data_IF_209147513570
#
_entry.id   IF_209147513570
#
_cell.length_a   1.000
_cell.length_b   1.000
_cell.length_c   1.000
_cell.angle_alpha   90.00
_cell.angle_beta   90.00
_cell.angle_gamma   90.00
#
_symmetry.space_group_name_H-M   'P 1'
#
loop_
_entity.id
_entity.type
_entity.pdbx_description
1 polymer ?
#
# COMPACT_ATOMS: atom_id res chain seq x y z
N UNK A 1 -2.77 -11.48 -20.13
CA UNK A 1 -1.46 -11.59 -20.15
C UNK A 1 -1.43 -10.97 -18.55
N UNK A 2 -1.04 -12.01 -17.58
CA UNK A 2 -1.18 -11.47 -15.93
C UNK A 2 0.13 -11.10 -15.81
N UNK A 3 -0.47 -10.18 -14.88
CA UNK A 3 0.34 -9.13 -14.33
C UNK A 3 1.39 -9.52 -13.49
N UNK A 4 2.59 -8.77 -13.09
CA UNK A 4 3.24 -9.63 -11.85
C UNK A 4 3.52 -8.07 -11.16
N UNK A 5 3.01 -7.80 -9.97
CA UNK A 5 3.49 -7.47 -8.31
C UNK A 5 4.62 -7.51 -7.96
N UNK A 6 5.59 -6.62 -7.63
CA UNK A 6 6.60 -6.96 -6.84
C UNK A 6 6.87 -6.22 -5.79
N UNK A 7 7.31 -6.51 -4.52
CA UNK A 7 7.69 -5.83 -3.24
C UNK A 7 8.20 -6.71 -2.84
N UNK A 8 8.22 -6.16 -0.94
CA UNK A 8 9.10 -7.12 -0.02
C UNK A 8 8.51 -7.99 0.26
N UNK A 9 8.46 -9.11 1.10
CA UNK A 9 8.26 -9.98 1.57
C UNK A 9 7.06 -9.75 2.87
N UNK A 10 6.34 -8.45 2.80
CA UNK A 10 6.05 -7.57 3.77
C UNK A 10 4.11 -7.04 3.45
N UNK A 11 3.57 -7.04 3.94
CA UNK A 11 2.28 -5.98 3.82
C UNK A 11 2.56 -4.75 2.97
N UNK A 12 3.30 -3.74 3.78
CA UNK A 12 3.72 -2.45 3.37
C UNK A 12 3.00 -1.67 2.13
N UNK A 13 4.15 -1.11 1.57
CA UNK A 13 3.11 -0.12 0.47
C UNK A 13 2.36 -1.04 -0.73
N UNK A 14 2.68 -2.15 -1.11
CA UNK A 14 1.87 -3.08 -1.65
C UNK A 14 0.70 -3.69 -1.29
N UNK A 15 -0.02 -3.59 -0.31
CA UNK A 15 -0.96 -4.23 0.37
C UNK A 15 -2.47 -3.22 -0.26
N UNK A 16 -2.50 -2.22 -0.40
CA UNK A 16 -3.41 -1.65 -1.10
C UNK A 16 -3.43 -2.26 -2.63
N UNK A 17 -2.55 -2.39 -3.43
CA UNK A 17 -2.55 -3.07 -4.33
C UNK A 17 -2.91 -4.12 -4.85
N UNK A 18 -2.16 -4.93 -4.02
CA UNK A 18 -2.99 -6.35 -3.56
C UNK A 18 -4.42 -6.42 -3.43
N UNK A 19 -5.13 -5.68 -2.62
CA UNK A 19 -6.35 -5.48 -2.38
C UNK A 19 -7.65 -4.88 -3.43
N UNK A 20 -6.64 -4.10 -4.39
CA UNK A 20 -7.33 -3.60 -5.68
C UNK A 20 -7.40 -4.66 -6.84
N UNK A 21 -6.40 -5.50 -6.67
CA UNK A 21 -5.99 -6.57 -8.04
C UNK A 21 -7.05 -7.85 -7.76
N UNK A 22 -7.18 -8.13 -6.16
CA UNK A 22 -8.39 -8.80 -6.01
C UNK A 22 -9.87 -8.31 -6.09
N UNK A 23 -10.02 -7.42 -5.60
CA UNK A 23 -11.15 -6.92 -6.12
C UNK A 23 -11.98 -6.36 -7.30
N UNK A 24 -10.47 -6.26 -8.20
CA UNK A 24 -10.90 -5.94 -9.56
C UNK A 24 -10.98 -7.42 -10.72
N UNK A 25 -10.51 -8.66 -9.80
CA UNK A 25 -10.46 -9.60 -10.43
C UNK A 25 -9.17 -10.04 -11.32
N UNK A 26 -8.42 -8.92 -11.57
CA UNK A 26 -7.60 -8.59 -12.47
C UNK A 26 -6.28 -10.02 -11.55
N UNK A 27 -5.84 -10.93 -12.47
CA UNK A 27 -5.19 -11.98 -12.54
C UNK A 27 -3.88 -11.21 -12.29
N UNK A 28 -2.88 -11.99 -11.38
CA UNK A 28 -1.21 -11.23 -10.98
C UNK A 28 -0.13 -12.35 -10.22
N UNK A 29 0.78 -12.65 -10.58
CA UNK A 29 1.52 -13.20 -9.95
C UNK A 29 2.66 -12.23 -8.93
N UNK A 30 3.35 -12.91 -7.82
CA UNK A 30 4.22 -11.69 -7.18
C UNK A 30 5.41 -12.44 -7.19
N UNK A 31 5.94 -11.39 -7.11
CA UNK A 31 7.81 -11.47 -6.77
C UNK A 31 7.78 -10.80 -5.82
N UNK A 32 8.16 -11.32 -4.57
CA UNK A 32 8.87 -11.43 -3.10
C UNK A 32 10.55 -11.03 -3.11
N UNK A 33 10.49 -10.29 -2.54
CA UNK A 33 12.12 -9.88 -2.16
C UNK A 33 12.09 -10.01 -0.87
N UNK A 34 12.79 -10.57 -0.16
CA UNK A 34 13.30 -10.74 1.10
C UNK A 34 14.58 -10.04 1.97
N UNK A 35 14.34 -9.09 3.18
CA UNK A 35 15.51 -8.49 3.95
C UNK A 35 15.96 -9.93 4.47
N UNK A 36 16.72 -9.68 4.37
CA UNK A 36 18.39 -10.86 5.31
C UNK A 36 17.81 -10.49 6.85
N UNK A 37 18.71 -11.77 8.17
CA UNK A 37 18.35 -11.27 9.38
C UNK A 37 19.25 -10.33 9.86
N UNK A 38 18.74 -9.69 10.81
CA UNK A 38 19.48 -9.07 11.99
C UNK A 38 21.07 -9.84 12.23
N UNK A 39 22.17 -8.77 12.80
CA UNK A 39 21.91 -7.29 12.53
C UNK A 39 22.13 -6.73 11.31
N UNK A 40 22.36 -7.43 9.66
CA UNK A 40 22.89 -6.63 8.63
C UNK A 40 21.65 -6.53 7.66
N UNK A 41 20.67 -7.05 7.98
CA UNK A 41 19.64 -6.80 7.40
C UNK A 41 19.81 -6.87 5.57
N UNK A 42 20.30 -7.91 5.00
CA UNK A 42 20.92 -7.53 3.92
C UNK A 42 19.61 -7.45 3.15
N UNK A 43 20.03 -6.75 2.05
CA UNK A 43 18.85 -6.42 0.91
C UNK A 43 19.53 -6.82 -0.70
N UNK A 44 20.77 -7.38 -0.77
CA UNK A 44 21.60 -7.79 -1.86
C UNK A 44 20.10 -8.28 -3.06
N UNK A 45 19.67 -9.28 -2.71
CA UNK A 45 18.27 -9.44 -3.15
C UNK A 45 17.36 -9.04 -4.54
N UNK A 46 17.76 -7.22 -3.82
CA UNK A 46 16.41 -6.02 -4.36
C UNK A 46 17.59 -5.40 -4.86
N UNK A 47 19.23 -5.30 -4.48
CA UNK A 47 19.62 -3.57 -5.15
C UNK A 47 20.72 -4.50 -6.22
N UNK A 48 20.96 -5.84 -6.18
CA UNK A 48 21.20 -6.36 -7.25
C UNK A 48 21.17 -6.49 -8.38
N UNK A 49 19.62 -6.24 -8.11
CA UNK A 49 18.73 -6.54 -9.76
C UNK A 49 17.85 -5.35 -10.02
N UNK A 50 17.81 -4.11 -8.46
CA UNK A 50 17.08 -2.81 -9.37
C UNK A 50 17.09 -2.30 -10.49
N UNK A 51 18.86 -1.57 -11.18
CA UNK A 51 19.29 -1.39 -12.16
C UNK A 51 19.26 -2.27 -13.24
N UNK A 52 19.20 -3.24 -13.23
CA UNK A 52 18.73 -4.23 -14.39
C UNK A 52 17.11 -4.61 -15.00
N UNK A 53 16.31 -4.12 -14.27
CA UNK A 53 14.77 -3.92 -14.84
C UNK A 53 14.64 -2.63 -15.91
N UNK A 54 15.24 -2.16 -16.10
CA UNK A 54 15.26 -0.97 -17.39
C UNK A 54 13.52 -0.52 -16.95
N UNK A 55 13.64 0.55 -15.56
CA UNK A 55 12.95 1.41 -15.24
C UNK A 55 13.30 2.71 -14.64
N UNK A 56 12.69 3.92 -14.85
CA UNK A 56 13.36 5.31 -15.19
C UNK A 56 13.54 5.26 -13.50
N UNK A 57 12.61 5.07 -13.09
CA UNK A 57 12.95 5.39 -11.52
C UNK A 57 12.19 3.68 -10.60
N UNK A 58 13.53 3.05 -10.94
CA UNK A 58 13.96 1.55 -10.39
C UNK A 58 13.53 1.85 -8.98
N UNK A 59 12.33 1.43 -8.37
CA UNK A 59 11.66 1.68 -6.86
C UNK A 59 10.70 0.03 -6.65
N UNK A 60 10.51 0.05 -5.19
CA UNK A 60 9.24 -1.28 -4.82
C UNK A 60 8.59 -0.35 -4.25
N UNK A 61 7.45 -0.51 -4.56
CA UNK A 61 6.58 -1.17 -5.02
C UNK A 61 6.26 -1.39 -6.69
N UNK A 62 7.16 -2.01 -7.99
CA UNK A 62 6.69 -1.85 -9.21
C UNK A 62 5.52 -3.31 -9.84
N UNK A 63 5.22 -2.73 -10.60
CA UNK A 63 3.97 -3.38 -11.33
C UNK A 63 4.68 -4.03 -12.88
N UNK A 64 4.41 -4.85 -13.51
CA UNK A 64 4.79 -5.11 -14.88
C UNK A 64 3.48 -5.32 -15.59
N UNK A 65 3.04 -5.19 -16.55
CA UNK A 65 1.47 -5.37 -17.46
C UNK A 65 2.39 -5.51 -18.97
N UNK A 66 2.68 -6.84 -19.16
CA UNK A 66 3.26 -7.48 -21.05
C UNK A 66 4.33 -5.79 -21.16
N UNK A 67 4.03 -4.93 -21.68
CA UNK A 67 5.89 -3.97 -21.96
C UNK A 67 5.65 -2.87 -21.35
N UNK A 68 4.24 -2.77 -20.49
CA UNK A 68 4.16 -1.27 -19.52
C UNK A 68 4.93 -1.78 -18.28
N UNK A 69 5.65 -0.82 -17.53
CA UNK A 69 6.40 -1.14 -16.25
C UNK A 69 6.27 0.35 -15.44
N UNK A 70 5.53 0.36 -14.27
CA UNK A 70 5.24 1.43 -13.54
C UNK A 70 5.65 1.29 -11.83
N UNK A 71 6.52 2.11 -11.53
CA UNK A 71 6.69 2.11 -9.77
C UNK A 71 5.47 3.91 -9.42
N UNK A 72 6.23 3.61 -8.51
CA UNK A 72 5.44 4.32 -7.06
C UNK A 72 3.85 3.70 -6.67
N UNK A 73 3.99 3.56 -5.57
CA UNK A 73 2.25 3.15 -4.93
C UNK A 73 1.02 3.74 -5.95
N UNK A 74 0.95 3.90 -5.45
CA UNK A 74 -0.31 5.66 -6.08
C UNK A 74 -0.42 5.58 -7.56
N UNK A 75 0.97 5.62 -8.11
CA UNK A 75 0.66 5.29 -9.68
C UNK A 75 0.42 4.26 -10.24
N UNK A 76 0.87 3.20 -9.23
CA UNK A 76 0.27 1.89 -9.31
C UNK A 76 -1.33 1.13 -9.80
N UNK A 77 -1.64 1.92 -8.11
CA UNK A 77 -2.94 2.24 -8.02
C UNK A 77 -3.86 2.94 -8.95
N UNK A 78 -3.28 4.21 -8.97
CA UNK A 78 -4.51 4.68 -10.22
C UNK A 78 -4.08 4.13 -11.55
N UNK A 79 -3.14 3.47 -12.19
CA UNK A 79 -3.44 2.74 -13.38
C UNK A 79 -4.28 1.94 -13.12
N UNK A 80 -4.34 0.64 -12.13
CA UNK A 80 -5.40 -0.30 -12.28
C UNK A 80 -6.69 0.39 -12.11
N UNK A 81 -7.03 1.36 -11.53
CA UNK A 81 -8.20 2.06 -11.17
C UNK A 81 -8.71 2.65 -12.49
N UNK A 82 -7.95 3.32 -13.41
CA UNK A 82 -8.38 3.27 -14.78
C UNK A 82 -8.50 2.51 -15.74
N UNK A 83 -8.49 0.95 -15.56
CA UNK A 83 -8.44 0.12 -16.28
C UNK A 83 -9.99 -0.51 -15.81
N UNK A 84 -10.73 0.39 -14.34
CA UNK A 84 -11.83 -0.13 -14.10
C UNK A 84 -12.76 0.90 -13.81
N UNK A 85 -12.41 1.77 -14.31
CA UNK A 85 -13.29 3.04 -14.50
C UNK A 85 -13.55 3.43 -12.63
N UNK A 86 -12.73 3.38 -11.76
CA UNK A 86 -12.31 3.23 -10.11
C UNK A 86 -11.59 5.09 -9.74
N UNK A 87 -11.59 6.06 -10.47
CA UNK A 87 -10.93 7.11 -10.27
C UNK A 87 -11.95 8.15 -10.27
N UNK A 88 -13.12 8.18 -9.93
CA UNK A 88 -14.23 8.86 -9.95
C UNK A 88 -14.99 9.25 -11.17
N UNK A 89 -16.14 9.44 -11.15
CA UNK A 89 -17.24 9.87 -12.93
C UNK A 89 -17.13 11.34 -12.67
N UNK A 90 -16.87 12.00 -11.00
CA UNK A 90 -17.31 13.29 -11.20
C UNK A 90 -16.32 14.05 -10.77
N UNK A 91 -16.15 15.34 -11.27
CA UNK A 91 -15.04 16.44 -10.72
C UNK A 91 -14.91 16.48 -8.81
N UNK A 92 -16.19 15.89 -8.47
CA UNK A 92 -16.32 16.57 -7.14
C UNK A 92 -15.70 14.91 -6.52
N UNK A 93 -16.10 13.57 -7.20
CA UNK A 93 -15.37 12.55 -6.83
C UNK A 93 -14.12 12.48 -7.39
N UNK A 94 -13.39 13.15 -8.14
CA UNK A 94 -12.45 12.78 -8.58
C UNK A 94 -11.41 13.61 -7.52
N UNK A 95 -11.87 15.26 -7.06
CA UNK A 95 -10.99 15.65 -6.26
C UNK A 95 -10.89 14.91 -4.70
N UNK A 96 -12.23 14.71 -4.51
CA UNK A 96 -12.28 13.41 -3.36
C UNK A 96 -11.19 12.66 -3.24
N UNK A 97 -11.13 11.68 -4.30
CA UNK A 97 -10.17 10.58 -4.41
C UNK A 97 -9.04 11.02 -4.05
N UNK A 98 -8.45 12.16 -5.17
CA UNK A 98 -7.14 12.87 -5.02
C UNK A 98 -6.91 13.34 -3.23
N UNK A 99 -7.68 14.05 -2.74
CA UNK A 99 -7.11 14.49 -1.29
C UNK A 99 -7.47 13.43 -0.36
N UNK A 100 -8.12 12.21 -0.82
CA UNK A 100 -8.08 11.62 0.57
C UNK A 100 -6.44 10.43 0.08
N UNK A 101 -5.99 10.34 -1.12
CA UNK A 101 -5.29 9.04 -1.18
C UNK A 101 -3.40 9.88 -1.04
N UNK A 102 -3.17 11.73 -1.25
CA UNK A 102 -2.48 12.22 -0.15
C UNK A 102 -2.94 12.38 1.16
N UNK A 103 -3.94 12.68 1.74
CA UNK A 103 -3.93 12.42 3.14
C UNK A 103 -3.80 11.17 3.58
N UNK A 104 -4.11 9.93 3.15
CA UNK A 104 -3.85 8.73 3.16
C UNK A 104 -2.28 8.49 3.38
N UNK A 105 -1.68 8.83 2.25
CA UNK A 105 -0.22 8.66 2.44
C UNK A 105 0.39 9.84 3.40
N UNK A 106 0.12 10.80 3.30
CA UNK A 106 0.40 11.53 4.98
C UNK A 106 0.56 10.71 5.98
N UNK A 107 -0.87 10.29 6.93
CA UNK A 107 -1.18 9.56 7.73
C UNK A 107 -0.52 8.00 7.82
N UNK A 108 -0.68 7.11 7.10
CA UNK A 108 0.64 6.13 6.64
C UNK A 108 2.26 6.81 6.84
N UNK A 109 2.56 7.46 6.34
CA UNK A 109 3.89 8.22 6.53
C UNK A 109 4.56 8.54 8.06
N UNK A 110 3.63 9.30 8.84
CA UNK A 110 3.34 9.81 10.05
C UNK A 110 3.83 8.29 10.76
N UNK A 111 2.57 7.41 11.20
CA UNK A 111 2.83 6.17 11.60
C UNK A 111 3.98 5.49 11.25
N UNK A 112 4.34 4.82 10.04
CA UNK A 112 5.62 4.67 9.52
C UNK A 112 7.28 5.35 9.89
N UNK A 113 6.95 6.34 10.35
CA UNK A 113 7.98 7.01 10.63
C UNK A 113 8.09 6.78 12.08
N UNK A 114 7.05 6.90 13.07
CA UNK A 114 7.20 6.17 14.17
C UNK A 114 7.92 5.08 14.71
N UNK A 115 7.35 3.85 13.55
CA UNK A 115 7.70 2.28 13.67
C UNK A 115 9.54 1.95 13.56
N UNK A 116 9.53 3.31 12.32
CA UNK A 116 11.43 2.57 12.33
C UNK A 116 11.98 3.80 13.27
N UNK A 117 11.88 4.67 13.57
CA UNK A 117 12.81 5.91 14.42
C UNK A 117 12.79 5.70 16.16
N UNK A 118 12.68 6.27 16.74
CA UNK A 118 13.17 6.57 17.91
C UNK A 118 11.33 6.03 18.72
N UNK A 119 10.98 4.61 18.18
CA UNK A 119 9.21 4.37 18.70
C UNK A 119 8.81 5.21 20.79
N UNK A 120 9.59 4.24 20.94
CA UNK A 120 9.40 4.70 22.44
C UNK A 120 9.48 6.12 23.13
N UNK A 121 10.10 6.38 22.41
CA UNK A 121 10.22 8.00 22.49
C UNK A 121 9.03 8.78 22.07
N UNK A 122 8.51 8.42 20.91
CA UNK A 122 7.77 9.20 20.51
C UNK A 122 6.36 8.83 20.42
N UNK A 123 5.77 7.32 20.59
CA UNK A 123 4.66 6.45 20.76
C UNK A 123 3.36 7.19 21.43
N UNK A 124 3.93 8.30 22.72
CA UNK A 124 3.09 9.03 23.46
C UNK A 124 2.42 9.80 22.49
N UNK A 125 3.03 10.91 22.30
CA UNK A 125 3.11 11.67 21.09
C UNK A 125 1.93 11.51 20.00
N UNK A 126 2.33 10.57 19.50
CA UNK A 126 1.57 10.33 18.21
C UNK A 126 0.49 10.05 18.64
N UNK A 127 -0.04 8.65 19.57
CA UNK A 127 -1.09 8.14 20.09
C UNK A 127 -1.90 9.36 20.65
N UNK A 128 -1.64 10.58 20.96
CA UNK A 128 -2.28 11.74 21.67
C UNK A 128 -2.60 12.47 20.45
N UNK A 129 -1.74 12.70 19.63
CA UNK A 129 -2.86 13.28 18.13
C UNK A 129 -3.71 12.37 17.42
N UNK A 130 -3.44 11.06 17.34
CA UNK A 130 -3.99 10.24 16.62
C UNK A 130 -5.68 10.30 16.63
N UNK A 131 -6.49 10.45 17.81
CA UNK A 131 -7.91 10.74 17.49
C UNK A 131 -8.05 11.81 17.04
N UNK A 132 -7.33 12.94 16.98
CA UNK A 132 -7.57 14.31 15.89
C UNK A 132 -7.20 13.85 14.49
N UNK A 133 -6.34 12.89 14.00
CA UNK A 133 -6.38 12.87 13.29
C UNK A 133 -7.48 12.09 12.44
N UNK A 134 -7.94 10.82 13.15
CA UNK A 134 -8.60 10.26 13.10
C UNK A 134 -10.21 11.04 12.83
N UNK A 135 -10.12 11.80 13.88
CA UNK A 135 -11.45 12.94 13.47
C UNK A 135 -11.67 13.56 11.99
N UNK A 136 -10.48 13.89 11.77
CA UNK A 136 -10.43 14.69 10.05
C UNK A 136 -11.06 13.64 8.88
N UNK A 137 -10.59 12.35 9.16
CA UNK A 137 -11.47 10.85 8.37
C UNK A 137 -12.44 10.80 8.48
N UNK A 138 -12.52 10.73 9.69
CA UNK A 138 -14.39 10.48 9.97
C UNK A 138 -15.34 11.51 9.29
N UNK A 139 -14.94 12.77 9.48
CA UNK A 139 -15.78 13.78 9.38
C UNK A 139 -15.86 13.56 7.87
N UNK A 140 -14.02 13.39 7.05
CA UNK A 140 -14.16 13.79 5.89
C UNK A 140 -15.26 13.07 4.77
N UNK A 141 -15.15 11.43 5.94
CA UNK A 141 -16.13 10.55 5.23
C UNK A 141 -17.82 11.29 5.22
N UNK A 142 -18.36 11.59 6.76
CA UNK A 142 -19.08 12.19 6.69
C UNK A 142 -20.62 10.65 7.04
N UNK A 143 -21.81 11.23 6.13
CA UNK A 143 -22.51 10.15 6.14
C UNK A 143 -22.52 8.81 4.76
N UNK A 144 -21.57 8.98 4.15
CA UNK A 144 -21.25 8.36 2.93
C UNK A 144 -20.92 7.27 3.39
N UNK A 145 -21.50 6.38 2.56
CA UNK A 145 -20.77 4.57 2.45
C UNK A 145 -19.54 4.15 2.09
N UNK A 146 -19.08 5.17 1.38
CA UNK A 146 -17.51 5.47 1.13
C UNK A 146 -16.57 6.37 0.67
N UNK A 147 -15.54 6.44 0.86
CA UNK A 147 -15.42 8.29 0.65
C UNK A 147 -15.98 8.90 -0.73
N UNK A 148 -15.28 8.35 -1.73
CA UNK A 148 -15.55 8.65 -3.15
C UNK A 148 -16.89 8.16 -3.70
N UNK A 149 -17.93 8.16 -3.14
CA UNK A 149 -18.93 7.90 -3.31
C UNK A 149 -19.95 6.69 -2.85
N UNK A 150 -20.48 5.48 -3.76
CA UNK A 150 -21.41 4.64 -3.10
C UNK A 150 -21.55 3.07 -3.49
N UNK A 151 -20.43 3.26 -4.37
CA UNK A 151 -19.34 1.64 -4.78
C UNK A 151 -18.96 0.73 -4.17
N UNK A 152 -19.51 -0.57 -4.29
CA UNK A 152 -19.14 -1.50 -2.83
C UNK A 152 -18.06 -2.10 -2.90
N UNK A 153 -17.46 -2.55 -1.74
CA UNK A 153 -15.83 -3.48 -1.82
C UNK A 153 -16.33 -4.69 -1.36
N UNK A 154 -17.27 -5.70 -1.66
CA UNK A 154 -17.81 -6.91 -0.84
C UNK A 154 -16.50 -7.73 -1.62
N UNK A 155 -15.81 -7.90 -2.87
CA UNK A 155 -14.99 -8.69 -2.77
C UNK A 155 -13.38 -8.64 -1.91
N UNK A 156 -13.01 -7.32 -1.67
CA UNK A 156 -12.37 -7.63 -0.42
C UNK A 156 -12.19 -7.91 0.73
N UNK A 157 -13.41 -8.06 1.33
CA UNK A 157 -13.98 -8.70 2.52
C UNK A 157 -13.66 -10.27 2.38
N UNK A 158 -14.05 -10.41 1.50
CA UNK A 158 -13.87 -12.17 1.01
C UNK A 158 -12.09 -12.36 1.13
N UNK A 159 -11.47 -11.71 -0.01
CA UNK A 159 -9.62 -11.36 -0.23
C UNK A 159 -9.35 -11.38 1.27
N UNK A 160 -9.86 -10.91 2.14
CA UNK A 160 -8.85 -10.74 3.92
C UNK A 160 -9.30 -11.88 4.36
N UNK A 161 -10.45 -13.00 4.05
CA UNK A 161 -10.45 -13.98 4.84
C UNK A 161 -9.90 -15.22 4.30
N UNK A 162 -9.46 -14.51 3.03
CA UNK A 162 -8.35 -15.88 2.50
C UNK A 162 -7.15 -16.03 2.66
N UNK A 163 -6.65 -17.30 2.38
CA UNK A 163 -5.27 -17.80 2.88
C UNK A 163 -3.90 -16.70 1.64
N UNK A 164 -4.55 -16.00 0.55
CA UNK A 164 -3.59 -15.21 -0.14
C UNK A 164 -4.05 -13.77 0.80
N UNK A 165 -4.65 -13.65 1.66
CA UNK A 165 -4.82 -12.41 2.40
C UNK A 165 -3.33 -12.20 3.26
N UNK A 166 -1.87 -11.29 3.03
CA UNK A 166 -0.99 -11.23 3.81
C UNK A 166 -1.35 -10.50 4.96
N UNK A 167 -1.80 -11.16 6.38
CA UNK A 167 -2.02 -10.71 7.16
C UNK A 167 -0.88 -9.66 8.15
N UNK A 168 0.65 -10.53 8.23
CA UNK A 168 1.66 -9.75 8.64
C UNK A 168 3.00 -10.59 7.87
N UNK A 169 4.07 -9.78 8.00
CA UNK A 169 4.59 -8.74 8.66
C UNK A 169 3.65 -7.22 8.29
N UNK A 170 3.18 -6.24 8.98
CA UNK A 170 3.14 -5.00 8.70
C UNK A 170 4.42 -4.27 8.04
N UNK A 171 5.44 -4.42 8.61
CA UNK A 171 6.14 -3.50 8.65
C UNK A 171 7.50 -4.63 8.04
N UNK A 172 8.92 -3.99 7.73
CA UNK A 172 9.91 -4.60 7.46
C UNK A 172 10.88 -5.85 9.14
N UNK A 173 11.63 -6.25 9.22
CA UNK A 173 12.57 -6.80 9.86
C UNK A 173 12.83 -5.63 11.17
N UNK A 174 13.19 -4.42 10.68
CA UNK A 174 13.88 -3.16 11.16
C UNK A 174 12.90 -2.48 11.71
N UNK A 175 11.78 -2.20 11.74
CA UNK A 175 10.04 -1.82 12.49
C UNK A 175 10.43 -2.14 14.13
N UNK A 176 9.78 -1.47 14.84
CA UNK A 176 9.89 -1.85 16.81
C UNK A 176 8.08 -2.54 16.41
N UNK A 177 7.61 -2.10 15.13
CA UNK A 177 6.12 -2.61 15.44
C UNK A 177 6.01 -3.22 14.23
N UNK A 178 4.67 -4.28 14.32
CA UNK A 178 4.44 -5.01 13.38
C UNK A 178 5.24 -5.74 11.97
N UNK A 179 6.34 -5.81 12.70
CA UNK A 179 7.58 -6.66 11.63
C UNK A 179 7.61 -8.24 11.94
N UNK A 180 6.77 -9.00 12.83
CA UNK A 180 7.01 -10.25 12.95
C UNK A 180 5.81 -10.91 12.10
N UNK A 181 5.72 -12.29 11.12
CA UNK A 181 4.93 -13.18 10.59
C UNK A 181 4.00 -13.82 12.14
N UNK A 182 2.78 -13.99 12.04
CA UNK A 182 1.87 -14.62 12.71
C UNK A 182 1.39 -15.81 11.88
#
# INVERSE_FOLDING_TARGET
MTMKLAYWDIRGLAQPIRLLLEYTGTKYEEKFYSCGEAPNYDKSCWFDEKNKLGMDFPNLPYLEDGNTKIVQSNAIMRYIARKHNLCGETEEEQIRVDVLENQAMDFRNGFVKLCYLDYDKNKTCYTEKLPGILKQFSDFLGDRKWFAGDKSLEKIAAYMRSNRFMKTPVNSKMAKWGNKKE
#
